data_IF_165057339785
#
_entry.id   IF_165057339785
#
_cell.length_a   1.000
_cell.length_b   1.000
_cell.length_c   1.000
_cell.angle_alpha   90.00
_cell.angle_beta   90.00
_cell.angle_gamma   90.00
#
_symmetry.space_group_name_H-M   'P 1'
#
loop_
_entity.id
_entity.type
_entity.pdbx_description
1 polymer ?
#
# COMPACT_ATOMS: atom_id res chain seq x y z
N UNK A 1 -25.02 3.25 -5.06
CA UNK A 1 -24.00 4.58 -4.50
C UNK A 1 -22.93 4.71 -5.79
N UNK A 2 -22.69 5.58 -7.05
CA UNK A 2 -21.63 5.55 -7.54
C UNK A 2 -20.23 5.71 -6.79
N UNK A 3 -19.50 4.39 -6.66
CA UNK A 3 -18.02 4.73 -5.94
C UNK A 3 -17.23 5.57 -7.19
N UNK A 4 -17.29 6.47 -6.79
CA UNK A 4 -15.98 6.77 -7.35
C UNK A 4 -15.19 6.21 -7.24
N UNK A 5 -14.33 6.02 -8.50
CA UNK A 5 -13.03 5.32 -8.87
C UNK A 5 -11.91 5.65 -7.68
N UNK A 6 -11.05 5.45 -6.68
CA UNK A 6 -10.02 6.03 -6.14
C UNK A 6 -9.19 6.47 -7.13
N UNK A 7 -8.40 7.83 -6.74
CA UNK A 7 -7.10 8.32 -7.56
C UNK A 7 -5.95 7.30 -7.14
N UNK A 8 -5.02 7.46 -8.21
CA UNK A 8 -3.61 6.82 -7.50
C UNK A 8 -3.33 6.73 -5.91
N UNK A 9 -3.50 8.16 -5.68
CA UNK A 9 -3.02 8.76 -4.44
C UNK A 9 -3.48 8.09 -3.03
N UNK A 10 -4.94 8.18 -3.72
CA UNK A 10 -5.80 7.60 -2.63
C UNK A 10 -5.67 6.08 -2.31
N UNK A 11 -5.25 5.05 -3.00
CA UNK A 11 -4.77 3.74 -3.52
C UNK A 11 -3.58 3.33 -3.04
N UNK A 12 -2.83 3.93 -3.15
CA UNK A 12 -1.30 4.02 -2.03
C UNK A 12 -1.75 4.35 -0.58
N UNK A 13 -2.27 5.92 -0.52
CA UNK A 13 -2.78 5.49 0.90
C UNK A 13 -3.76 4.41 1.70
N UNK A 14 -4.18 4.05 1.09
CA UNK A 14 -4.74 2.70 1.39
C UNK A 14 -4.04 1.54 1.38
N UNK A 15 -3.06 1.30 0.52
CA UNK A 15 -2.48 0.26 0.69
C UNK A 15 -1.56 0.34 2.10
N UNK A 16 -0.71 1.70 2.49
CA UNK A 16 0.26 1.55 3.10
C UNK A 16 -0.34 1.41 4.51
N UNK A 17 -1.59 1.82 4.69
CA UNK A 17 -2.54 1.99 6.02
C UNK A 17 -2.62 -0.17 6.53
N UNK A 18 -3.22 -0.65 5.08
CA UNK A 18 -3.16 -1.73 4.77
C UNK A 18 -2.05 -2.51 5.23
N UNK A 19 -0.98 -2.20 5.17
CA UNK A 19 0.21 -2.65 5.66
C UNK A 19 0.66 -2.79 6.94
N UNK A 20 0.58 -1.01 6.99
CA UNK A 20 0.78 -0.61 8.78
C UNK A 20 -0.15 -1.52 9.85
N UNK A 21 -1.13 -2.17 9.33
CA UNK A 21 -2.32 -3.11 10.52
C UNK A 21 -1.84 -4.29 10.51
N UNK A 22 -1.36 -5.30 9.44
CA UNK A 22 -0.77 -6.19 9.06
C UNK A 22 0.89 -6.49 9.81
N UNK A 23 1.47 -5.09 10.05
CA UNK A 23 2.67 -4.55 10.65
C UNK A 23 2.58 -4.89 11.96
N UNK A 24 1.20 -4.33 12.40
CA UNK A 24 0.71 -3.92 14.00
C UNK A 24 0.43 -4.85 14.48
N UNK A 25 -0.39 -6.10 13.86
CA UNK A 25 -0.70 -7.26 13.80
C UNK A 25 0.20 -8.03 14.38
N UNK A 26 1.91 -8.15 14.01
CA UNK A 26 2.74 -8.80 14.36
C UNK A 26 3.28 -8.00 15.44
N UNK A 27 2.93 -7.16 16.28
CA UNK A 27 3.40 -6.58 17.56
C UNK A 27 4.39 -5.74 16.78
N UNK A 28 4.44 -4.90 16.09
CA UNK A 28 5.43 -4.06 15.52
C UNK A 28 4.75 -2.36 15.30
N UNK A 29 5.70 -1.65 15.52
CA UNK A 29 4.34 -0.18 15.33
C UNK A 29 4.84 0.48 14.24
N UNK A 30 3.50 0.53 13.43
CA UNK A 30 3.24 1.60 12.37
C UNK A 30 3.38 2.89 12.15
N UNK A 31 4.44 3.59 11.74
CA UNK A 31 4.63 4.97 10.96
C UNK A 31 3.76 5.26 9.76
N UNK A 32 2.83 6.40 10.23
CA UNK A 32 1.75 7.05 9.24
C UNK A 32 3.06 7.73 8.12
N UNK A 33 2.47 7.58 6.89
CA UNK A 33 3.42 7.95 5.59
C UNK A 33 4.72 6.94 5.30
N UNK A 34 5.20 6.09 6.09
CA UNK A 34 5.89 5.09 5.63
C UNK A 34 5.80 4.19 4.57
N UNK A 35 6.81 4.72 3.66
CA UNK A 35 7.29 3.90 2.23
C UNK A 35 7.96 2.43 2.47
N UNK A 36 6.72 1.81 2.67
CA UNK A 36 7.33 -0.05 3.04
C UNK A 36 8.40 0.07 1.79
N UNK A 37 7.99 -0.03 0.16
CA UNK A 37 8.18 -0.44 -0.63
C UNK A 37 9.76 -0.24 -0.51
N UNK A 38 10.19 1.16 0.01
CA UNK A 38 11.67 1.58 -0.24
C UNK A 38 12.57 0.88 0.94
N UNK A 39 11.59 0.26 2.04
CA UNK A 39 12.42 -0.21 3.14
C UNK A 39 13.43 -0.65 3.22
N UNK A 40 14.47 -1.02 3.18
CA UNK A 40 15.76 -1.93 3.41
C UNK A 40 15.25 -3.13 4.29
N UNK A 41 14.35 -2.99 5.29
CA UNK A 41 14.27 -4.36 6.33
C UNK A 41 13.32 -5.45 4.98
N UNK A 42 13.50 -6.51 4.92
CA UNK A 42 12.75 -7.87 4.17
C UNK A 42 11.05 -7.78 4.27
N UNK A 43 11.17 -7.52 5.56
CA UNK A 43 9.73 -7.90 6.66
C UNK A 43 8.84 -6.94 6.29
N UNK A 44 9.15 -5.44 6.41
CA UNK A 44 8.71 -4.40 5.90
C UNK A 44 8.41 -4.41 4.53
N UNK A 45 9.20 -4.81 3.91
CA UNK A 45 8.28 -5.44 2.00
C UNK A 45 7.48 -6.16 1.95
N UNK A 46 7.94 -7.37 2.74
CA UNK A 46 6.64 -8.59 2.97
C UNK A 46 5.50 -7.84 2.99
N UNK A 47 5.07 -7.41 4.11
CA UNK A 47 3.62 -6.68 4.86
C UNK A 47 3.08 -5.72 3.71
N UNK A 48 4.07 -5.06 2.84
CA UNK A 48 3.13 -4.09 2.22
C UNK A 48 2.92 -5.02 0.89
N UNK A 49 3.97 -5.73 0.34
CA UNK A 49 3.63 -6.88 -0.95
C UNK A 49 1.98 -7.75 -0.75
N UNK A 50 1.78 -8.04 0.68
CA UNK A 50 0.71 -8.69 0.88
C UNK A 50 -0.48 -7.67 1.08
N UNK A 51 -0.19 -6.45 1.17
CA UNK A 51 -1.17 -5.55 1.20
C UNK A 51 -1.61 -5.09 -0.18
N UNK A 52 -0.72 -5.33 -1.30
CA UNK A 52 -0.80 -5.21 -2.68
C UNK A 52 -1.35 -5.93 -3.08
N UNK A 53 -1.18 -7.30 -2.96
CA UNK A 53 -2.20 -8.45 -3.45
C UNK A 53 -3.49 -8.85 -3.29
N UNK A 54 -3.59 -8.15 -1.76
CA UNK A 54 -5.19 -7.87 -1.07
C UNK A 54 -6.06 -7.25 -1.95
N UNK A 55 -5.18 -5.66 -2.60
CA UNK A 55 -6.41 -4.81 -3.32
C UNK A 55 -6.34 -5.26 -4.47
N UNK A 56 -5.14 -6.27 -5.38
CA UNK A 56 -5.15 -7.14 -6.62
C UNK A 56 -6.74 -8.21 -6.34
N UNK A 57 -6.79 -8.97 -5.23
CA UNK A 57 -7.57 -10.02 -5.38
C UNK A 57 -8.97 -9.50 -4.71
N UNK A 58 -9.16 -8.52 -3.98
CA UNK A 58 -10.44 -8.12 -3.38
C UNK A 58 -10.86 -6.81 -4.41
N UNK A 59 -10.40 -5.81 -5.25
CA UNK A 59 -10.43 -5.06 -6.16
C UNK A 59 -10.05 -4.85 -7.73
N UNK A 60 -9.15 -5.89 -7.76
CA UNK A 60 -8.87 -5.32 -8.98
C UNK A 60 -7.84 -4.72 -9.80
N UNK A 61 -7.48 -3.91 -7.99
CA UNK A 61 -6.89 -2.38 -8.19
C UNK A 61 -5.28 -2.81 -8.08
N UNK A 62 -4.32 -2.58 -8.93
CA UNK A 62 -2.28 -2.47 -9.35
C UNK A 62 -2.17 -1.63 -8.53
N UNK A 63 -1.93 -1.56 -7.29
CA UNK A 63 -1.01 -1.04 -6.28
C UNK A 63 0.24 -0.33 -6.97
N UNK A 64 0.98 -0.77 -7.05
CA UNK A 64 2.22 -0.48 -8.15
C UNK A 64 2.20 -0.36 -9.07
N UNK A 65 1.36 -0.19 -9.79
CA UNK A 65 1.08 0.67 -11.55
C UNK A 65 1.01 1.89 -10.53
N UNK A 66 -0.22 2.24 -9.96
CA UNK A 66 -0.01 3.38 -9.59
C UNK A 66 0.87 4.09 -8.23
N UNK A 67 1.77 3.24 -7.80
CA UNK A 67 3.29 4.05 -7.36
C UNK A 67 3.97 4.56 -8.41
N UNK A 68 4.20 3.79 -9.45
CA UNK A 68 5.04 4.04 -10.76
C UNK A 68 4.33 5.49 -11.51
N UNK A 69 2.81 5.55 -11.54
CA UNK A 69 2.25 6.96 -11.82
C UNK A 69 2.64 7.94 -11.40
N UNK A 70 2.68 7.69 -9.81
CA UNK A 70 2.92 9.03 -9.06
C UNK A 70 4.51 9.48 -8.85
N UNK A 71 5.35 8.13 -9.09
CA UNK A 71 6.92 8.29 -9.05
C UNK A 71 7.11 9.20 -10.33
N UNK A 72 6.58 8.96 -11.25
CA UNK A 72 6.95 9.92 -12.57
C UNK A 72 6.19 10.89 -12.68
N UNK A 73 5.29 11.51 -12.11
CA UNK A 73 4.77 12.71 -12.11
C UNK A 73 5.76 13.97 -10.78
N UNK A 74 6.54 12.98 -10.40
CA UNK A 74 7.50 13.86 -9.11
C UNK A 74 8.98 14.59 -10.16
#
# INVERSE_FOLDING_TARGET
MSMTPMSNRELVDAAIELAGQFYAMQGYSHRTGFKYWESPHPHERLVFKMACHAFEIIRGSEVMDAIADLEDEE
#
